data_IF_434495044694
#
_entry.id   IF_434495044694
#
_cell.length_a   1.000
_cell.length_b   1.000
_cell.length_c   1.000
_cell.angle_alpha   90.00
_cell.angle_beta   90.00
_cell.angle_gamma   90.00
#
_symmetry.space_group_name_H-M   'P 1'
#
loop_
_entity.id
_entity.type
_entity.pdbx_description
1 polymer ?
#
# COMPACT_ATOMS: atom_id res chain seq x y z
N UNK A 1 -5.18 -13.13 -8.77
CA UNK A 1 -4.99 -14.71 -9.83
C UNK A 1 -6.17 -15.46 -9.28
N UNK A 2 -6.20 -15.83 -7.97
CA UNK A 2 -7.52 -16.81 -7.74
C UNK A 2 -9.04 -16.75 -8.11
N UNK A 3 -9.35 -14.86 -8.05
CA UNK A 3 -10.53 -14.72 -8.81
C UNK A 3 -10.93 -15.30 -10.11
N UNK A 4 -10.25 -14.79 -10.43
CA UNK A 4 -9.88 -14.37 -12.34
C UNK A 4 -9.51 -16.45 -12.93
N UNK A 5 -8.99 -17.22 -12.32
CA UNK A 5 -9.09 -18.33 -12.67
C UNK A 5 -10.82 -19.35 -12.11
N UNK A 6 -10.73 -19.27 -10.92
CA UNK A 6 -11.77 -19.56 -10.33
C UNK A 6 -13.24 -19.23 -11.40
N UNK A 7 -13.30 -17.78 -11.27
CA UNK A 7 -14.66 -17.55 -12.27
C UNK A 7 -14.17 -18.22 -14.03
N UNK A 8 -13.55 -18.39 -14.48
CA UNK A 8 -13.09 -19.51 -15.63
C UNK A 8 -13.45 -20.77 -15.07
N UNK A 9 -13.00 -21.30 -14.35
CA UNK A 9 -14.03 -22.59 -13.90
C UNK A 9 -15.58 -22.92 -14.00
N UNK A 10 -15.84 -21.44 -13.21
CA UNK A 10 -17.38 -21.92 -12.73
C UNK A 10 -17.70 -21.08 -13.89
N UNK A 11 -17.44 -20.40 -14.73
CA UNK A 11 -18.17 -19.68 -16.19
C UNK A 11 -18.05 -21.40 -17.01
N UNK A 12 -16.67 -22.47 -16.90
CA UNK A 12 -17.05 -23.12 -17.89
C UNK A 12 -17.87 -24.42 -17.20
N UNK A 13 -18.40 -24.18 -16.17
CA UNK A 13 -19.64 -25.10 -15.77
C UNK A 13 -19.09 -26.20 -14.41
N UNK A 14 -17.67 -25.99 -14.29
CA UNK A 14 -16.83 -27.25 -13.26
C UNK A 14 -17.63 -26.59 -11.84
N UNK A 15 -17.93 -27.78 -11.16
CA UNK A 15 -18.37 -27.26 -9.93
C UNK A 15 -17.42 -26.48 -8.76
N UNK A 16 -17.77 -25.94 -8.10
CA UNK A 16 -16.91 -25.10 -7.52
C UNK A 16 -15.57 -25.60 -6.66
N UNK A 17 -16.22 -26.66 -5.72
CA UNK A 17 -15.63 -27.57 -4.89
C UNK A 17 -13.94 -28.30 -5.80
N UNK A 18 -14.36 -28.81 -7.19
CA UNK A 18 -13.36 -28.86 -8.40
C UNK A 18 -12.61 -28.17 -9.06
N UNK A 19 -13.30 -27.04 -9.15
CA UNK A 19 -12.76 -25.72 -9.85
C UNK A 19 -11.07 -25.34 -8.29
N UNK A 20 -11.69 -25.35 -7.38
CA UNK A 20 -10.78 -24.93 -6.54
C UNK A 20 -9.40 -26.23 -5.81
N UNK A 21 -10.12 -27.69 -6.52
CA UNK A 21 -8.96 -28.46 -6.12
C UNK A 21 -7.81 -28.34 -7.27
N UNK A 22 -8.38 -28.00 -8.71
CA UNK A 22 -7.56 -27.96 -9.90
C UNK A 22 -6.85 -26.60 -9.47
N UNK A 23 -7.12 -25.68 -8.94
CA UNK A 23 -6.26 -24.31 -8.82
C UNK A 23 -5.17 -24.81 -7.41
N UNK A 24 -5.60 -25.97 -6.50
CA UNK A 24 -4.70 -26.24 -5.62
C UNK A 24 -3.59 -27.28 -6.27
N UNK A 25 -3.74 -28.34 -7.01
CA UNK A 25 -3.16 -29.09 -8.13
C UNK A 25 -2.22 -27.81 -8.74
N UNK A 26 -2.39 -26.72 -9.10
CA UNK A 26 -1.44 -25.88 -10.46
C UNK A 26 -1.00 -25.52 -9.02
N UNK A 27 -0.88 -25.06 -8.67
CA UNK A 27 0.04 -23.87 -7.22
C UNK A 27 1.19 -24.67 -7.58
N UNK A 28 2.45 -24.02 -7.34
CA UNK A 28 3.50 -24.19 -7.04
C UNK A 28 3.80 -23.56 -6.16
N UNK A 29 3.56 -22.80 -5.27
CA UNK A 29 4.03 -21.92 -3.84
C UNK A 29 3.25 -23.05 -3.02
N UNK A 30 3.86 -23.41 -1.80
CA UNK A 30 3.81 -23.51 -0.87
C UNK A 30 2.74 -23.21 -0.17
N UNK A 31 2.91 -22.24 0.70
CA UNK A 31 2.11 -20.74 0.85
C UNK A 31 0.30 -20.91 -0.02
N UNK A 32 0.65 -20.98 -1.08
CA UNK A 32 -0.44 -21.05 -2.25
C UNK A 32 -1.22 -22.40 -2.02
N UNK A 33 -0.80 -23.49 -1.54
CA UNK A 33 -1.61 -24.97 -1.72
C UNK A 33 -1.61 -24.68 -0.17
N UNK A 34 -1.59 -24.61 1.16
CA UNK A 34 -2.08 -24.42 1.98
C UNK A 34 -3.43 -23.86 2.06
N UNK A 35 -3.06 -22.49 1.64
CA UNK A 35 -4.59 -21.74 1.33
C UNK A 35 -5.36 -22.79 0.61
N UNK A 36 -5.20 -23.24 -0.62
CA UNK A 36 -6.16 -23.42 -1.51
C UNK A 36 -6.27 -25.41 -0.60
N UNK A 37 -5.85 -25.74 -0.04
CA UNK A 37 -6.01 -27.02 0.77
C UNK A 37 -6.90 -26.54 1.92
N UNK A 38 -6.79 -25.18 2.55
CA UNK A 38 -7.67 -24.94 3.65
C UNK A 38 -9.33 -24.41 3.30
N UNK A 39 -9.16 -24.37 1.78
CA UNK A 39 -10.17 -23.53 1.12
C UNK A 39 -11.36 -24.80 0.66
N UNK A 40 -10.19 -25.68 0.30
CA UNK A 40 -11.06 -27.54 -0.26
C UNK A 40 -11.46 -28.32 0.67
N UNK A 41 -10.99 -28.06 2.21
CA UNK A 41 -11.24 -28.56 3.12
C UNK A 41 -12.66 -28.13 3.73
N UNK A 42 -12.62 -26.62 3.64
CA UNK A 42 -13.82 -26.10 4.43
C UNK A 42 -15.31 -26.19 3.57
N UNK A 43 -14.92 -26.05 2.24
CA UNK A 43 -16.37 -26.41 1.24
C UNK A 43 -16.37 -28.05 1.77
N UNK A 44 -15.54 -28.69 1.34
CA UNK A 44 -15.76 -30.08 1.20
C UNK A 44 -16.18 -30.56 2.44
N UNK A 45 -16.62 -29.78 3.67
CA UNK A 45 -17.07 -29.27 4.91
C UNK A 45 -18.89 -29.15 4.96
N UNK A 46 -19.55 -28.47 3.97
CA UNK A 46 -20.30 -27.65 3.25
C UNK A 46 -20.18 -26.17 3.73
N UNK A 47 -19.33 -25.71 4.07
CA UNK A 47 -18.95 -24.53 4.20
C UNK A 47 -19.45 -23.52 3.41
N UNK A 48 -19.82 -22.35 3.14
CA UNK A 48 -20.11 -21.55 2.03
C UNK A 48 -18.42 -21.08 1.94
N UNK A 49 -17.60 -20.53 0.31
CA UNK A 49 -16.58 -20.02 0.17
C UNK A 49 -16.40 -19.14 1.10
N UNK A 50 -17.39 -18.13 1.18
CA UNK A 50 -16.79 -16.27 1.44
C UNK A 50 -16.71 -16.85 3.32
N UNK A 51 -16.95 -18.14 3.69
CA UNK A 51 -16.64 -18.15 4.81
C UNK A 51 -15.55 -18.85 5.42
N UNK A 52 -15.21 -19.05 4.25
CA UNK A 52 -13.44 -20.02 4.52
C UNK A 52 -12.76 -18.93 3.93
N UNK A 53 -12.72 -17.87 2.79
CA UNK A 53 -12.25 -16.70 2.81
C UNK A 53 -11.79 -15.94 3.87
N UNK A 54 -12.78 -15.85 4.66
CA UNK A 54 -13.01 -14.49 5.94
C UNK A 54 -11.65 -15.25 6.99
N UNK A 55 -11.78 -16.00 7.23
CA UNK A 55 -10.93 -16.76 7.92
C UNK A 55 -9.35 -16.74 7.09
N UNK A 56 -9.27 -16.65 5.82
CA UNK A 56 -8.10 -15.99 5.39
C UNK A 56 -8.02 -14.26 4.87
N UNK A 57 -8.73 -13.48 5.60
CA UNK A 57 -9.00 -12.00 4.96
C UNK A 57 -7.58 -11.33 4.67
N UNK A 58 -6.50 -11.35 5.53
CA UNK A 58 -5.50 -11.31 5.00
C UNK A 58 -4.65 -11.29 3.70
N UNK A 59 -5.29 -12.24 3.29
CA UNK A 59 -5.08 -12.60 1.61
C UNK A 59 -5.79 -11.77 0.43
N UNK A 60 -7.02 -12.04 0.51
CA UNK A 60 -8.03 -11.97 0.02
C UNK A 60 -8.28 -10.25 0.09
N UNK A 61 -8.62 -9.85 1.62
CA UNK A 61 -8.90 -8.85 1.98
C UNK A 61 -10.85 -9.14 2.10
N UNK A 62 -11.52 -7.48 2.30
CA UNK A 62 -12.69 -7.71 2.84
C UNK A 62 -13.93 -7.80 1.68
N UNK A 63 -13.16 -6.12 1.01
CA UNK A 63 -13.73 -6.50 -0.56
C UNK A 63 -13.86 -7.72 -1.42
N UNK A 64 -12.97 -8.90 -1.48
CA UNK A 64 -13.29 -10.11 -2.19
C UNK A 64 -14.28 -10.77 -1.47
N UNK A 65 -13.90 -11.27 0.00
CA UNK A 65 -14.43 -11.55 0.56
C UNK A 65 -16.41 -11.08 0.57
N UNK A 66 -16.83 -9.85 0.52
CA UNK A 66 -18.15 -9.32 0.77
C UNK A 66 -18.69 -9.44 -0.73
N UNK A 67 -18.13 -9.97 -1.77
CA UNK A 67 -18.30 -9.81 -2.94
C UNK A 67 -18.54 -11.46 -3.53
N UNK A 68 -17.72 -12.45 -3.02
CA UNK A 68 -18.17 -13.42 -3.09
C UNK A 68 -19.43 -14.01 -2.03
N UNK A 69 -19.57 -13.52 -0.85
CA UNK A 69 -20.56 -13.95 -0.04
C UNK A 69 -21.69 -13.38 -0.58
N UNK A 70 -21.72 -11.88 -1.63
CA UNK A 70 -23.15 -11.62 -2.31
C UNK A 70 -23.67 -12.85 -3.17
N UNK A 71 -22.37 -13.05 -4.00
CA UNK A 71 -22.45 -14.28 -5.25
C UNK A 71 -22.76 -14.94 -4.85
N UNK A 72 -22.75 -15.64 -3.68
CA UNK A 72 -22.73 -17.11 -2.82
C UNK A 72 -24.45 -16.78 -2.43
N UNK A 73 -24.59 -16.24 -1.95
CA UNK A 73 -26.39 -16.04 -1.28
C UNK A 73 -27.03 -15.61 -2.30
N UNK A 74 -26.88 -15.10 -3.65
CA UNK A 74 -27.53 -15.01 -4.11
C UNK A 74 -27.92 -15.89 -5.27
N UNK A 75 -26.87 -16.62 -5.67
CA UNK A 75 -26.55 -18.08 -7.06
C UNK A 75 -25.96 -16.89 -7.56
N UNK A 76 -25.31 -16.06 -7.85
CA UNK A 76 -24.76 -15.14 -8.81
C UNK A 76 -23.02 -15.44 -8.76
N UNK A 77 -22.43 -16.55 -8.11
CA UNK A 77 -21.37 -16.39 -8.12
C UNK A 77 -20.41 -16.40 -9.37
N UNK A 78 -20.74 -16.89 -10.35
CA UNK A 78 -19.93 -16.41 -11.60
C UNK A 78 -19.69 -15.22 -11.69
N UNK A 79 -20.70 -14.28 -12.14
CA UNK A 79 -20.96 -12.97 -12.69
C UNK A 79 -20.17 -12.15 -11.37
N UNK A 80 -20.26 -11.98 -10.21
CA UNK A 80 -19.07 -12.11 -9.03
C UNK A 80 -17.97 -11.72 -9.41
N UNK A 81 -17.41 -13.06 -9.18
CA UNK A 81 -15.95 -13.65 -9.35
C UNK A 81 -15.51 -13.13 -10.41
N UNK A 82 -16.25 -13.14 -11.84
CA UNK A 82 -15.77 -11.98 -13.09
C UNK A 82 -15.95 -10.63 -12.69
N UNK A 83 -16.59 -10.04 -12.21
CA UNK A 83 -16.40 -8.53 -11.34
C UNK A 83 -15.53 -8.37 -10.99
N UNK A 84 -15.40 -9.32 -9.81
CA UNK A 84 -14.09 -9.27 -8.76
C UNK A 84 -12.89 -9.39 -9.30
N UNK A 85 -12.49 -10.10 -10.86
CA UNK A 85 -11.76 -10.55 -11.43
C UNK A 85 -11.34 -9.17 -11.85
N UNK A 86 -12.00 -8.46 -12.63
CA UNK A 86 -12.01 -7.12 -13.70
C UNK A 86 -11.51 -6.40 -12.44
N UNK A 87 -11.77 -5.95 -11.59
CA UNK A 87 -11.51 -5.13 -10.62
C UNK A 87 -10.38 -5.33 -9.96
N UNK A 88 -9.75 -6.60 -9.83
CA UNK A 88 -8.66 -6.76 -9.34
C UNK A 88 -7.19 -6.76 -10.30
N UNK A 89 -8.03 -6.79 -11.74
CA UNK A 89 -6.94 -6.41 -12.92
C UNK A 89 -7.06 -5.37 -12.70
N UNK A 90 -8.09 -4.17 -12.96
CA UNK A 90 -7.94 -2.59 -12.84
C UNK A 90 -7.14 -1.92 -11.81
N UNK A 91 -6.74 -2.67 -10.73
CA UNK A 91 -5.99 -1.81 -9.84
C UNK A 91 -4.62 -2.29 -9.24
N UNK A 92 -4.36 -3.59 -10.31
CA UNK A 92 -3.05 -4.06 -10.42
C UNK A 92 -2.28 -3.31 -11.78
N UNK A 93 -3.29 -3.08 -12.82
CA UNK A 93 -3.19 -2.50 -13.73
C UNK A 93 -2.59 -0.76 -13.70
N UNK A 94 -3.39 -0.07 -12.54
CA UNK A 94 -3.22 1.10 -12.44
C UNK A 94 -1.89 1.33 -11.22
N UNK A 95 -1.73 0.43 -10.34
CA UNK A 95 -0.51 -0.01 -9.65
C UNK A 95 0.91 -0.20 -10.83
N UNK A 96 0.68 -0.57 -11.69
CA UNK A 96 2.10 -1.28 -12.52
C UNK A 96 1.83 0.29 -13.55
N UNK A 97 1.30 1.24 -13.74
CA UNK A 97 1.38 2.22 -14.58
C UNK A 97 2.04 2.89 -13.46
N UNK A 98 1.69 3.28 -11.83
CA UNK A 98 2.13 4.30 -11.08
C UNK A 98 3.49 3.94 -10.84
N UNK A 99 3.83 2.71 -10.46
CA UNK A 99 5.35 2.42 -10.27
C UNK A 99 5.75 2.60 -11.43
N UNK A 100 5.55 1.75 -12.81
CA UNK A 100 5.87 2.24 -14.26
C UNK A 100 6.84 3.71 -14.25
N UNK A 101 5.97 4.53 -13.94
CA UNK A 101 6.05 6.28 -13.87
C UNK A 101 7.06 6.54 -12.79
N UNK A 102 7.62 6.07 -11.69
CA UNK A 102 8.22 6.39 -11.00
C UNK A 102 9.58 5.59 -11.22
N UNK A 103 9.67 4.82 -12.01
CA UNK A 103 11.39 4.11 -12.11
C UNK A 103 12.00 4.75 -12.66
N UNK A 104 11.65 5.86 -13.66
CA UNK A 104 12.61 6.56 -14.42
C UNK A 104 13.12 7.83 -13.43
N UNK A 105 12.02 8.38 -12.66
CA UNK A 105 12.50 9.51 -11.91
C UNK A 105 13.33 8.81 -10.91
N UNK A 106 13.16 7.86 -10.18
CA UNK A 106 14.08 7.03 -9.52
C UNK A 106 15.34 7.13 -9.83
N UNK A 107 15.63 6.26 -10.75
CA UNK A 107 16.65 6.04 -11.56
C UNK A 107 17.39 7.00 -11.78
N UNK A 108 16.92 8.39 -12.33
CA UNK A 108 17.91 9.45 -12.42
C UNK A 108 17.92 10.34 -11.45
N UNK A 109 17.17 10.38 -10.15
CA UNK A 109 17.51 10.54 -9.13
C UNK A 109 18.60 10.06 -8.35
N UNK A 110 18.93 8.73 -8.22
CA UNK A 110 20.07 7.74 -7.55
C UNK A 110 21.26 8.03 -8.10
N UNK A 111 21.19 8.00 -9.59
CA UNK A 111 22.38 8.14 -10.87
C UNK A 111 22.46 9.81 -10.31
N UNK A 112 21.92 10.74 -10.14
CA UNK A 112 22.28 11.91 -9.53
C UNK A 112 23.45 11.82 -8.80
N UNK A 113 22.56 11.22 -7.39
CA UNK A 113 22.80 11.19 -5.80
C UNK A 113 24.65 10.98 -5.92
N UNK A 114 24.55 9.30 -6.89
CA UNK A 114 25.70 8.79 -6.88
C UNK A 114 26.60 9.35 -7.04
N UNK A 115 26.62 10.31 -8.18
CA UNK A 115 27.64 10.66 -9.10
C UNK A 115 28.02 12.36 -8.33
N UNK A 116 27.10 13.11 -7.74
CA UNK A 116 27.34 13.84 -6.86
C UNK A 116 28.39 13.29 -5.67
N UNK A 117 28.14 12.42 -5.13
CA UNK A 117 28.96 11.46 -3.57
C UNK A 117 30.36 11.43 -4.72
N UNK A 118 30.25 10.83 -5.66
CA UNK A 118 31.54 10.51 -6.54
C UNK A 118 32.26 11.14 -6.49
N UNK A 119 32.19 12.52 -6.97
CA UNK A 119 32.54 13.65 -7.54
C UNK A 119 33.51 14.87 -5.78
N UNK A 120 32.17 14.52 -4.78
CA UNK A 120 32.53 15.14 -3.13
C UNK A 120 33.53 14.47 -2.97
N UNK A 121 33.54 12.95 -2.89
CA UNK A 121 33.91 12.17 -1.98
C UNK A 121 35.53 11.93 -2.61
N UNK A 122 36.06 11.89 -4.10
CA UNK A 122 37.27 11.45 -4.33
C UNK A 122 37.55 12.56 -5.25
N UNK A 123 36.80 13.36 -6.01
CA UNK A 123 37.68 14.49 -6.83
C UNK A 123 38.11 16.03 -5.79
N UNK A 124 36.74 16.43 -5.33
CA UNK A 124 37.14 17.46 -4.35
C UNK A 124 38.40 17.06 -3.28
N UNK A 125 38.75 16.46 -2.88
CA UNK A 125 39.88 16.09 -1.60
C UNK A 125 40.87 16.38 -2.09
N UNK A 126 40.81 16.06 -4.04
CA UNK A 126 42.18 16.11 -4.96
C UNK A 126 43.23 17.59 -4.99
N UNK A 127 41.40 18.59 -5.03
CA UNK A 127 41.83 19.82 -5.63
C UNK A 127 42.05 20.94 -4.56
N UNK A 128 41.54 20.63 -3.30
CA UNK A 128 41.72 21.08 -1.94
C UNK A 128 43.26 21.76 -1.53
N UNK A 129 44.24 20.63 -1.72
CA UNK A 129 46.13 21.20 -1.71
C UNK A 129 46.15 22.38 -2.59
N UNK A 130 45.41 22.41 -3.67
CA UNK A 130 45.80 23.79 -4.74
C UNK A 130 45.27 24.84 -4.48
N UNK A 131 43.96 24.99 -3.56
CA UNK A 131 43.52 25.90 -3.12
C UNK A 131 43.72 27.16 -2.06
N UNK A 132 44.42 25.73 -1.45
CA UNK A 132 45.29 26.25 0.15
C UNK A 132 46.80 27.01 0.02
N UNK A 133 47.09 26.47 -1.60
CA UNK A 133 48.62 27.18 -2.02
C UNK A 133 47.78 28.30 -2.63
N UNK A 134 47.06 29.02 -2.66
CA UNK A 134 46.22 30.46 -3.07
C UNK A 134 46.38 30.92 -1.51
N UNK A 135 46.90 31.86 -1.44
CA UNK A 135 46.87 32.74 0.12
C UNK A 135 45.09 33.22 0.33
N UNK A 136 44.41 32.73 -0.31
CA UNK A 136 42.89 33.43 -0.71
C UNK A 136 41.63 32.82 0.53
N UNK A 137 41.18 34.29 1.01
CA UNK A 137 40.11 34.20 2.46
C UNK A 137 39.18 33.03 1.83
N UNK A 138 38.71 31.72 1.90
CA UNK A 138 37.69 30.67 1.15
C UNK A 138 36.26 31.73 1.88
N UNK A 139 35.81 32.01 0.62
CA UNK A 139 34.02 32.37 1.35
C UNK A 139 33.61 31.32 1.92
N UNK A 140 32.20 32.23 2.67
CA UNK A 140 31.53 31.05 3.24
C UNK A 140 30.71 30.05 2.97
N UNK A 141 30.58 29.99 1.18
CA UNK A 141 29.90 28.68 0.38
C UNK A 141 31.00 27.72 0.83
N UNK A 142 32.20 28.11 0.06
CA UNK A 142 33.04 26.89 0.21
C UNK A 142 33.79 26.36 1.93
N UNK A 143 33.56 27.16 2.12
CA UNK A 143 33.92 26.40 3.73
C UNK A 143 32.57 25.45 4.42
N UNK A 144 31.69 26.16 3.87
CA UNK A 144 30.41 25.26 4.35
C UNK A 144 30.51 24.18 3.54
N UNK A 145 30.94 23.81 2.52
CA UNK A 145 31.50 22.91 1.53
C UNK A 145 32.31 21.58 1.62
N UNK A 146 33.41 21.73 2.16
CA UNK A 146 34.31 21.47 3.01
C UNK A 146 34.02 20.46 3.91
N UNK A 147 33.22 21.55 5.01
CA UNK A 147 32.55 21.00 6.32
C UNK A 147 31.84 20.23 6.35
N UNK A 148 30.75 19.93 4.48
CA UNK A 148 30.00 18.92 4.24
C UNK A 148 31.04 17.87 3.55
N UNK A 149 31.40 17.96 2.51
CA UNK A 149 32.79 16.65 2.75
C UNK A 149 33.36 16.35 3.34
N UNK A 150 33.83 17.01 4.74
CA UNK A 150 34.99 16.04 5.37
C UNK A 150 34.22 14.99 6.68
N UNK A 151 32.74 15.32 6.63
CA UNK A 151 31.23 14.70 6.91
C UNK A 151 30.69 13.42 6.34
N UNK A 152 30.94 13.85 4.55
CA UNK A 152 30.75 12.80 4.65
C UNK A 152 32.10 11.77 4.22
N UNK A 153 33.29 12.16 4.43
CA UNK A 153 34.38 11.60 4.28
C UNK A 153 34.62 10.54 5.35
N UNK A 154 34.24 11.34 6.73
CA UNK A 154 34.56 10.72 8.09
C UNK A 154 33.26 9.52 8.72
N UNK A 155 32.55 10.23 8.38
CA UNK A 155 31.25 9.17 8.47
C UNK A 155 30.39 8.55 7.28
N UNK A 156 30.69 8.95 6.59
CA UNK A 156 29.82 8.30 4.98
C UNK A 156 29.68 6.66 5.21
N UNK A 157 29.94 6.04 5.95
CA UNK A 157 29.73 4.92 6.06
C UNK A 157 28.55 4.58 7.01
N UNK A 158 28.69 5.81 8.05
CA UNK A 158 27.83 5.73 9.20
C UNK A 158 26.42 6.45 8.65
N UNK A 159 26.49 7.08 7.63
CA UNK A 159 25.11 7.53 6.99
C UNK A 159 24.70 6.74 6.12
N UNK A 160 25.76 5.66 5.21
CA UNK A 160 24.72 5.05 4.28
C UNK A 160 24.46 3.77 5.46
N UNK A 161 24.81 3.33 6.58
CA UNK A 161 24.04 2.52 7.38
C UNK A 161 23.17 3.36 8.28
N UNK A 162 22.78 4.80 8.62
CA UNK A 162 22.05 5.53 8.44
C UNK A 162 20.50 5.52 7.84
N UNK A 163 20.74 5.82 6.61
CA UNK A 163 20.16 5.90 4.91
C UNK A 163 18.94 4.38 5.48
N UNK A 164 19.70 3.44 5.30
CA UNK A 164 19.77 1.93 5.27
C UNK A 164 18.55 1.60 6.24
N UNK A 165 19.21 2.09 7.68
CA UNK A 165 18.24 1.86 8.94
C UNK A 165 17.35 2.68 8.94
N UNK A 166 17.31 4.02 8.26
CA UNK A 166 16.24 4.72 8.18
C UNK A 166 14.92 3.86 7.32
N UNK A 167 15.13 3.55 6.08
CA UNK A 167 14.60 2.89 5.29
C UNK A 167 13.78 2.15 5.71
N UNK A 168 14.81 1.10 6.36
CA UNK A 168 13.92 -0.48 6.66
C UNK A 168 13.05 0.02 8.23
N UNK A 169 13.54 1.00 8.85
CA UNK A 169 12.59 1.32 10.23
C UNK A 169 11.42 2.21 9.32
N UNK A 170 11.56 3.09 8.09
CA UNK A 170 10.59 3.58 7.54
C UNK A 170 9.23 1.94 7.18
N UNK A 171 9.96 1.34 6.43
CA UNK A 171 8.92 0.00 6.13
C UNK A 171 8.20 -0.60 6.62
N UNK A 172 9.30 -0.81 8.44
CA UNK A 172 9.03 -1.33 9.44
C UNK A 172 7.45 -0.31 9.77
N UNK A 173 8.21 0.82 10.12
CA UNK A 173 6.99 1.97 10.79
C UNK A 173 5.51 1.96 9.94
N UNK A 174 5.66 1.76 8.90
CA UNK A 174 5.02 1.68 7.75
C UNK A 174 3.98 -0.08 7.53
N UNK A 175 4.60 -0.62 8.37
CA UNK A 175 3.91 -1.99 8.85
C UNK A 175 2.64 -1.39 10.29
N UNK A 176 3.15 -0.97 11.18
CA UNK A 176 2.25 -0.19 12.33
C UNK A 176 1.09 0.70 11.65
N UNK A 177 -0.06 0.45 12.13
CA UNK A 177 -1.72 0.89 11.97
C UNK A 177 -1.76 2.27 12.19
N UNK A 178 -1.08 2.75 13.26
CA UNK A 178 -0.48 4.30 13.53
C UNK A 178 -0.22 4.99 12.96
N UNK A 179 0.92 4.57 12.33
CA UNK A 179 1.89 5.39 11.96
C UNK A 179 1.43 5.84 10.01
N UNK A 180 0.73 4.75 9.72
CA UNK A 180 0.36 4.56 8.06
C UNK A 180 -0.90 5.87 8.26
N UNK A 181 -1.96 5.98 9.35
CA UNK A 181 -2.84 6.95 9.32
C UNK A 181 -2.17 8.59 9.41
N UNK A 182 -1.33 8.59 10.33
CA UNK A 182 -0.01 9.87 10.15
C UNK A 182 0.13 10.20 9.06
N UNK A 183 0.64 9.05 8.28
CA UNK A 183 1.66 9.71 7.08
C UNK A 183 -0.43 9.73 5.95
N UNK A 184 -1.16 8.77 6.02
CA UNK A 184 -2.31 9.31 5.20
C UNK A 184 -2.90 10.70 5.00
N UNK A 185 -2.72 11.37 6.62
CA UNK A 185 -3.59 12.30 6.94
C UNK A 185 -2.65 13.72 6.12
N UNK A 186 -1.03 13.09 6.43
CA UNK A 186 -0.08 14.39 5.81
C UNK A 186 0.19 14.56 4.48
N UNK A 187 -0.13 13.37 3.83
CA UNK A 187 -0.22 13.61 2.56
C UNK A 187 -1.55 13.81 1.88
N UNK A 188 -2.71 14.04 2.66
CA UNK A 188 -3.76 14.64 2.38
C UNK A 188 -3.59 15.96 2.36
N UNK A 189 -2.53 16.81 3.48
CA UNK A 189 -2.11 18.03 3.03
C UNK A 189 -1.24 18.27 2.13
N UNK A 190 -1.26 17.89 1.62
CA UNK A 190 0.06 18.81 0.69
C UNK A 190 -0.68 18.31 -1.28
N UNK A 191 -1.00 20.39 -1.31
CA UNK A 191 -1.69 20.21 -2.25
C UNK A 191 -1.09 20.12 -4.12
N UNK A 192 -0.26 19.52 -3.69
CA UNK A 192 0.33 18.82 -5.16
C UNK A 192 -0.17 18.00 -6.03
N UNK A 193 -0.47 16.95 -4.79
CA UNK A 193 -1.57 15.67 -5.49
C UNK A 193 -3.01 15.86 -5.37
N UNK A 194 -3.86 16.84 -5.52
CA UNK A 194 -5.45 17.28 -5.06
C UNK A 194 -5.97 16.89 -6.07
N UNK A 195 -5.99 16.11 -7.30
CA UNK A 195 -6.77 15.91 -8.53
C UNK A 195 -6.44 13.89 -8.61
N UNK A 196 -4.99 13.61 -8.12
CA UNK A 196 -5.15 12.07 -7.88
C UNK A 196 -5.45 11.23 -6.89
N UNK A 197 -4.74 11.78 -5.86
CA UNK A 197 -5.33 11.72 -4.12
C UNK A 197 -6.74 11.57 -4.26
N UNK A 198 -7.71 12.08 -4.76
CA UNK A 198 -9.32 12.06 -4.35
C UNK A 198 -10.04 11.04 -4.64
N UNK A 199 -8.98 10.64 -6.20
CA UNK A 199 -9.83 9.05 -6.48
C UNK A 199 -9.50 7.72 -5.84
N UNK A 200 -8.21 7.63 -5.51
CA UNK A 200 -7.79 6.52 -5.19
C UNK A 200 -7.56 6.74 -3.31
N UNK A 201 -7.58 7.82 -3.01
CA UNK A 201 -7.30 7.51 -1.42
C UNK A 201 -8.64 8.03 -0.52
N UNK A 202 -9.62 8.39 -1.53
CA UNK A 202 -10.68 8.11 -0.81
C UNK A 202 -11.75 7.19 0.12
N UNK A 203 -11.71 6.10 -0.74
CA UNK A 203 -12.36 4.91 -0.62
C UNK A 203 -11.97 4.39 0.63
N UNK A 204 -10.29 4.17 0.47
CA UNK A 204 -9.58 3.40 1.48
C UNK A 204 -9.72 4.59 2.73
N UNK A 205 -9.76 5.77 2.69
CA UNK A 205 -9.54 6.60 4.05
C UNK A 205 -11.25 6.26 4.42
N UNK A 206 -12.17 6.40 3.86
CA UNK A 206 -13.34 6.01 4.24
C UNK A 206 -13.66 4.65 4.78
N UNK A 207 -13.23 3.45 4.46
CA UNK A 207 -13.45 2.32 4.68
C UNK A 207 -12.66 1.96 6.61
N UNK A 208 -11.26 2.86 5.86
CA UNK A 208 -10.53 2.79 7.53
C UNK A 208 -11.22 3.56 8.65
N UNK A 209 -12.02 4.44 8.37
CA UNK A 209 -12.30 5.38 9.53
C UNK A 209 -13.63 4.68 10.13
N UNK A 210 -14.46 4.35 9.56
CA UNK A 210 -15.48 3.59 9.93
C UNK A 210 -14.90 2.49 10.79
N UNK A 211 -14.13 1.42 10.67
CA UNK A 211 -13.41 0.82 11.26
C UNK A 211 -12.50 1.13 13.11
N UNK A 212 -12.44 2.37 12.72
CA UNK A 212 -11.80 2.99 14.14
C UNK A 212 -12.95 3.67 14.83
N UNK A 213 -14.41 4.25 13.98
CA UNK A 213 -15.70 4.42 14.98
C UNK A 213 -16.22 3.41 15.57
N UNK A 214 -16.03 2.11 14.75
CA UNK A 214 -16.84 0.87 15.32
C UNK A 214 -15.47 0.12 16.56
N UNK A 215 -14.87 0.98 16.79
CA UNK A 215 -14.01 0.25 17.82
C UNK A 215 -13.95 1.03 18.85
N UNK A 216 -14.24 2.46 18.64
CA UNK A 216 -14.50 3.54 19.27
C UNK A 216 -15.69 3.42 20.07
N UNK A 217 -16.86 2.99 19.43
CA UNK A 217 -17.96 2.40 20.20
C UNK A 217 -18.08 1.43 20.70
N UNK A 218 -17.32 0.44 20.50
CA UNK A 218 -17.28 -0.90 21.06
C UNK A 218 -16.69 -0.49 23.02
N UNK A 219 -15.50 0.37 22.77
CA UNK A 219 -14.67 0.42 24.15
C UNK A 219 -15.54 1.25 24.75
N UNK A 220 -16.55 2.32 24.41
CA UNK A 220 -17.12 3.49 25.22
C UNK A 220 -18.60 2.36 25.63
N UNK A 221 -18.95 1.16 25.19
CA UNK A 221 -20.00 0.60 25.56
C UNK A 221 -19.45 -0.42 26.57
N UNK A 222 -18.39 -0.56 26.37
CA UNK A 222 -17.61 -1.67 27.57
C UNK A 222 -17.54 -0.98 28.74
N UNK A 223 -17.59 0.56 28.25
CA UNK A 223 -17.28 1.16 29.95
C UNK A 223 -18.19 1.94 30.24
N UNK A 224 -19.51 1.73 30.12
CA UNK A 224 -20.62 1.73 30.32
C UNK A 224 -20.64 3.66 29.97
N UNK A 225 -20.57 4.01 29.13
CA UNK A 225 -19.89 5.75 29.23
C UNK A 225 -21.30 5.64 27.54
N UNK A 226 -22.06 6.85 27.62
CA UNK A 226 -22.96 6.94 26.59
C UNK A 226 -22.17 7.32 25.23
N UNK A 227 -22.97 6.25 24.59
CA UNK A 227 -22.34 6.49 22.67
C UNK A 227 -23.28 7.63 22.63
N UNK A 228 -22.90 9.00 22.37
CA UNK A 228 -23.51 9.89 21.71
C UNK A 228 -23.18 9.75 20.20
N UNK A 229 -23.89 9.63 19.27
CA UNK A 229 -24.13 9.40 18.20
C UNK A 229 -23.10 10.32 17.46
N UNK A 230 -22.36 9.59 16.89
CA UNK A 230 -21.16 10.08 16.69
C UNK A 230 -21.68 10.73 14.83
N UNK A 231 -22.00 11.70 14.67
CA UNK A 231 -21.91 12.49 13.40
C UNK A 231 -22.07 11.63 11.96
N UNK A 232 -22.83 10.87 12.01
CA UNK A 232 -23.10 10.17 10.99
C UNK A 232 -24.73 10.92 10.32
N UNK A 233 -24.85 12.02 10.54
CA UNK A 233 -25.94 12.89 9.99
C UNK A 233 -25.52 14.19 9.45
N UNK A 234 -23.95 14.38 9.41
CA UNK A 234 -23.47 15.01 8.85
C UNK A 234 -22.63 15.23 7.60
N UNK A 235 -22.37 14.21 7.01
CA UNK A 235 -22.27 13.47 5.49
C UNK A 235 -23.12 13.56 4.32
N UNK A 236 -23.96 12.97 4.91
CA UNK A 236 -25.65 12.31 4.06
C UNK A 236 -25.39 13.53 3.17
N UNK A 237 -26.16 14.51 3.52
CA UNK A 237 -27.11 15.53 3.31
C UNK A 237 -26.27 16.97 2.44
N UNK A 238 -24.58 16.77 2.25
CA UNK A 238 -23.37 17.42 1.33
C UNK A 238 -23.22 16.64 0.73
N UNK A 239 -23.07 15.63 0.69
CA UNK A 239 -22.79 14.79 -0.83
C UNK A 239 -23.97 14.89 -1.73
N UNK A 240 -25.18 14.43 -0.99
CA UNK A 240 -26.30 14.80 -1.67
C UNK A 240 -26.60 16.13 -2.61
N UNK A 241 -26.21 17.56 -2.26
CA UNK A 241 -26.62 18.79 -3.16
C UNK A 241 -25.41 18.52 -3.84
N UNK A 242 -24.41 18.34 -3.80
CA UNK A 242 -23.06 18.51 -4.77
C UNK A 242 -23.52 17.48 -6.16
N UNK A 243 -24.11 16.94 -5.83
CA UNK A 243 -24.79 15.81 -7.14
C UNK A 243 -26.03 16.24 -7.89
N UNK A 244 -26.74 17.17 -7.45
CA UNK A 244 -27.86 18.41 -8.39
C UNK A 244 -26.83 19.75 -9.26
N UNK A 245 -25.89 19.76 -9.51
CA UNK A 245 -25.52 20.81 -9.77
C UNK A 245 -24.21 20.76 -11.25
N UNK A 246 -24.38 19.54 -11.35
CA UNK A 246 -23.55 18.53 -12.90
C UNK A 246 -24.49 17.71 -13.57
#
# INVERSE_FOLDING_TARGET
>A
MFAKRLSILVKAGIPLLEGVKMLKNSATSRAAIAIYSQIVSDVERGKFLASSLESLKHVFGDFAVNVIRVGEMSGTLEGNLNYLAEELKKKQELKRKVVGALIYPAIVVTATIALSILLTAFIFPKIMPIFDSFKFELPFTTRALIFVSGVFLKYGIYILLGFVALVVLFIFLHRLPKFRMAIDGFILKIPIFGRLAQSIIWPIFAARWDSFSKAKSWWLRRRGLPVILSATAFTGERFMRSRKAF
#
